data_IF_856465811795
#
_entry.id   IF_856465811795
#
_cell.length_a   1.000
_cell.length_b   1.000
_cell.length_c   1.000
_cell.angle_alpha   90.00
_cell.angle_beta   90.00
_cell.angle_gamma   90.00
#
_symmetry.space_group_name_H-M   'P 1'
#
loop_
_entity.id
_entity.type
_entity.pdbx_description
1 polymer ?
#
# COMPACT_ATOMS: atom_id res chain seq x y z
N UNK A 1 -6.60 14.95 -34.94
CA UNK A 1 -5.65 14.34 -33.99
C UNK A 1 -4.82 15.88 -33.50
N UNK A 2 -5.25 16.34 -32.67
CA UNK A 2 -4.19 17.14 -31.97
C UNK A 2 -2.72 16.98 -31.48
N UNK A 3 -1.73 17.44 -32.01
CA UNK A 3 -0.34 17.31 -32.12
C UNK A 3 -0.31 17.00 -30.37
N UNK A 4 0.48 15.67 -29.45
CA UNK A 4 0.74 15.98 -28.49
C UNK A 4 1.94 16.70 -28.09
N UNK A 5 1.16 17.51 -26.96
CA UNK A 5 2.31 19.17 -27.19
C UNK A 5 3.46 18.40 -26.21
N UNK A 6 4.78 18.80 -26.69
CA UNK A 6 6.08 18.16 -26.27
C UNK A 6 6.83 19.20 -25.93
N UNK A 7 6.44 19.89 -25.49
CA UNK A 7 6.79 21.66 -24.53
C UNK A 7 7.55 21.05 -23.20
N UNK A 8 8.75 21.53 -23.05
CA UNK A 8 9.13 21.41 -21.91
C UNK A 8 8.92 22.44 -21.09
N UNK A 9 7.90 22.21 -19.58
CA UNK A 9 7.61 23.42 -19.19
C UNK A 9 8.08 24.87 -18.53
N UNK A 10 9.39 24.20 -17.87
CA UNK A 10 10.38 24.88 -17.70
C UNK A 10 11.36 25.50 -18.72
N UNK A 11 11.49 25.04 -20.15
CA UNK A 11 12.14 26.18 -21.07
C UNK A 11 10.74 27.44 -21.80
N UNK A 12 9.43 27.19 -21.51
CA UNK A 12 8.79 27.79 -21.81
C UNK A 12 8.81 28.92 -20.71
N UNK A 13 8.65 28.39 -19.59
CA UNK A 13 8.67 29.31 -18.79
C UNK A 13 9.90 30.37 -18.25
N UNK A 14 10.94 30.05 -18.65
CA UNK A 14 12.29 30.82 -18.84
C UNK A 14 12.46 31.52 -19.90
N UNK A 15 11.89 31.32 -21.35
CA UNK A 15 11.68 32.29 -22.14
C UNK A 15 10.71 33.13 -22.52
N UNK A 16 9.54 32.88 -21.47
CA UNK A 16 8.52 33.82 -21.11
C UNK A 16 9.01 34.73 -20.21
N UNK A 17 10.23 34.55 -19.42
CA UNK A 17 10.47 35.26 -18.42
C UNK A 17 11.62 36.80 -18.99
N UNK A 18 10.98 38.21 -19.04
CA UNK A 18 11.56 39.37 -19.79
C UNK A 18 12.95 39.35 -19.09
N UNK A 19 13.27 39.04 -17.73
CA UNK A 19 14.93 39.05 -16.80
C UNK A 19 15.64 38.36 -17.51
N UNK A 20 15.29 36.93 -17.85
CA UNK A 20 16.07 35.97 -18.51
C UNK A 20 16.25 36.12 -20.25
N UNK A 21 17.40 35.50 -20.58
CA UNK A 21 17.97 35.36 -22.00
C UNK A 21 17.13 34.42 -22.55
N UNK A 22 16.62 34.54 -23.55
CA UNK A 22 15.88 33.47 -24.40
C UNK A 22 16.88 32.54 -25.08
N UNK A 23 16.91 31.60 -24.04
CA UNK A 23 18.01 30.42 -24.50
C UNK A 23 17.33 28.77 -25.58
N UNK A 24 17.76 28.34 -26.42
CA UNK A 24 17.50 26.93 -26.99
C UNK A 24 17.16 26.09 -25.95
N UNK A 25 16.50 24.78 -26.31
CA UNK A 25 16.43 23.82 -25.15
C UNK A 25 17.47 23.24 -25.21
N UNK A 26 18.11 22.59 -26.53
CA UNK A 26 19.65 22.31 -26.21
C UNK A 26 20.66 22.82 -25.37
N UNK A 27 21.02 24.09 -25.77
CA UNK A 27 21.57 24.61 -24.66
C UNK A 27 21.43 24.75 -23.22
N UNK A 28 20.35 24.98 -22.81
CA UNK A 28 19.46 25.09 -21.35
C UNK A 28 19.85 23.47 -21.13
N UNK A 29 19.69 22.83 -21.52
CA UNK A 29 19.94 21.25 -21.12
C UNK A 29 21.35 20.97 -21.20
N UNK A 30 22.34 21.54 -22.23
CA UNK A 30 23.76 21.14 -21.49
C UNK A 30 24.02 22.01 -20.51
N UNK A 31 23.89 23.80 -20.21
CA UNK A 31 23.97 24.09 -19.16
C UNK A 31 23.53 23.46 -17.78
N UNK A 32 22.61 22.73 -17.87
CA UNK A 32 22.13 21.82 -16.45
C UNK A 32 23.04 20.36 -16.34
N UNK A 33 23.58 19.81 -17.32
CA UNK A 33 24.76 19.43 -17.22
C UNK A 33 25.92 19.45 -16.95
N UNK A 34 26.25 20.96 -17.43
CA UNK A 34 27.58 21.76 -16.70
C UNK A 34 27.51 21.82 -15.51
N UNK A 35 26.12 22.11 -14.70
CA UNK A 35 25.60 22.32 -13.67
C UNK A 35 25.35 20.87 -12.68
N UNK A 36 25.26 19.92 -13.39
CA UNK A 36 25.63 18.99 -12.42
C UNK A 36 24.19 18.24 -12.18
N UNK A 37 23.31 18.92 -12.90
CA UNK A 37 21.81 18.40 -12.71
C UNK A 37 21.24 17.13 -13.98
N UNK A 38 21.08 15.91 -13.65
CA UNK A 38 20.85 14.62 -13.97
C UNK A 38 19.16 14.92 -14.21
N UNK A 39 18.56 14.62 -15.86
CA UNK A 39 17.62 14.28 -15.86
C UNK A 39 16.87 13.05 -15.22
N UNK A 40 16.54 12.46 -14.37
CA UNK A 40 16.37 11.49 -14.02
C UNK A 40 14.48 11.40 -13.21
N UNK A 41 14.10 9.95 -13.69
CA UNK A 41 12.78 9.93 -13.33
C UNK A 41 12.76 10.12 -11.57
N UNK A 42 11.56 10.88 -11.29
CA UNK A 42 11.04 11.24 -9.92
C UNK A 42 10.62 10.01 -9.22
N UNK A 43 11.88 9.44 -8.73
CA UNK A 43 11.37 8.44 -7.45
C UNK A 43 11.45 8.67 -6.37
N UNK A 44 10.33 8.55 -5.71
CA UNK A 44 10.42 8.71 -4.24
C UNK A 44 11.07 7.75 -3.37
N UNK A 45 12.36 8.03 -3.47
CA UNK A 45 13.00 7.24 -2.68
C UNK A 45 13.36 7.79 -1.57
N UNK A 46 12.08 7.60 -0.62
CA UNK A 46 11.88 7.56 1.15
C UNK A 46 12.66 6.58 1.91
N UNK A 47 13.19 5.70 1.43
CA UNK A 47 13.75 4.94 1.24
C UNK A 47 15.60 5.69 2.41
N UNK A 48 15.94 6.57 1.61
CA UNK A 48 17.22 7.46 1.89
C UNK A 48 17.11 8.30 3.21
N UNK A 49 15.73 8.99 3.34
CA UNK A 49 15.36 9.64 4.36
C UNK A 49 14.75 9.47 5.61
N UNK A 50 15.94 8.65 6.38
CA UNK A 50 14.97 7.72 7.33
C UNK A 50 14.64 8.82 8.52
N UNK A 51 13.67 8.97 9.10
CA UNK A 51 13.50 9.59 10.33
C UNK A 51 13.96 8.81 11.68
N UNK A 52 14.55 9.67 12.45
CA UNK A 52 15.29 9.64 13.60
C UNK A 52 14.02 8.30 14.72
N UNK A 53 12.55 8.72 14.48
CA UNK A 53 11.78 7.86 14.79
C UNK A 53 11.87 6.09 14.52
N UNK A 54 11.82 6.27 13.19
CA UNK A 54 11.87 4.95 12.11
C UNK A 54 12.79 4.58 12.81
N UNK A 55 14.27 4.84 12.69
CA UNK A 55 15.68 4.13 13.24
C UNK A 55 15.39 3.76 14.54
N UNK A 56 14.59 4.13 15.34
CA UNK A 56 14.40 3.74 16.89
C UNK A 56 13.52 2.54 16.75
N UNK A 57 12.28 2.78 16.20
CA UNK A 57 11.47 1.77 15.82
C UNK A 57 12.08 0.10 15.10
N UNK A 58 12.91 0.55 14.22
CA UNK A 58 13.96 -0.39 13.40
C UNK A 58 14.95 -1.29 14.33
N UNK A 59 15.46 -0.25 14.98
CA UNK A 59 16.52 -0.85 16.05
C UNK A 59 15.85 -1.82 17.39
N UNK A 60 14.39 -1.44 18.00
CA UNK A 60 13.78 -2.05 19.27
C UNK A 60 13.05 -3.26 18.31
N UNK A 61 12.84 -3.11 16.94
CA UNK A 61 12.31 -4.41 16.30
C UNK A 61 13.24 -5.85 16.36
N UNK A 62 14.36 -5.40 15.92
CA UNK A 62 15.78 -6.00 15.49
C UNK A 62 16.34 -6.50 17.39
N UNK A 63 16.27 -5.67 17.95
CA UNK A 63 16.34 -6.22 19.47
C UNK A 63 15.45 -7.16 20.31
N UNK A 64 14.12 -7.03 19.76
CA UNK A 64 13.22 -8.02 20.29
C UNK A 64 13.00 -9.35 19.03
N UNK A 65 13.36 -9.01 17.96
CA UNK A 65 13.39 -10.21 17.11
C UNK A 65 14.93 -10.95 18.07
N UNK A 66 16.02 -10.86 18.17
CA UNK A 66 16.93 -11.32 18.68
C UNK A 66 17.11 -11.78 19.87
N UNK A 67 15.77 -11.27 21.15
CA UNK A 67 15.28 -11.94 22.02
C UNK A 67 15.03 -13.05 22.17
N UNK A 68 13.47 -13.12 21.31
CA UNK A 68 12.85 -14.17 20.76
C UNK A 68 13.72 -15.41 20.21
N UNK A 69 14.60 -14.87 19.24
CA UNK A 69 15.65 -16.28 19.04
C UNK A 69 16.17 -16.45 20.10
N UNK A 70 17.05 -15.55 20.81
CA UNK A 70 17.60 -16.06 22.26
C UNK A 70 16.74 -17.41 23.06
N UNK A 71 15.64 -16.69 23.52
CA UNK A 71 14.57 -17.51 24.21
C UNK A 71 14.19 -19.23 23.30
N UNK A 72 14.47 -19.14 22.17
CA UNK A 72 13.73 -20.23 21.26
C UNK A 72 12.69 -19.93 21.31
N UNK A 73 12.52 -19.00 21.05
CA UNK A 73 10.85 -19.25 20.70
C UNK A 73 10.80 -19.31 18.90
N UNK A 74 9.77 -20.09 18.64
CA UNK A 74 9.36 -20.27 17.03
C UNK A 74 9.05 -18.69 16.53
N UNK A 75 9.39 -18.10 15.56
CA UNK A 75 9.10 -16.49 15.38
C UNK A 75 8.69 -17.08 13.51
N UNK A 76 7.09 -16.75 13.92
CA UNK A 76 6.27 -16.96 12.19
C UNK A 76 5.75 -15.58 11.44
N UNK A 77 6.25 -15.18 10.24
CA UNK A 77 6.28 -14.34 9.58
C UNK A 77 5.06 -14.23 9.02
N UNK A 78 3.92 -13.62 8.53
CA UNK A 78 2.72 -13.33 7.66
C UNK A 78 2.46 -12.19 6.72
N UNK A 79 2.47 -12.41 5.57
CA UNK A 79 2.16 -11.58 4.18
C UNK A 79 1.17 -11.51 3.96
N UNK A 80 0.61 -10.52 2.85
CA UNK A 80 -0.38 -10.45 1.79
C UNK A 80 0.48 -10.65 0.78
N UNK A 81 0.47 -10.99 -0.20
CA UNK A 81 0.54 -10.61 -1.93
C UNK A 81 -0.53 -10.57 -2.76
N UNK A 82 -0.40 -10.46 -4.25
CA UNK A 82 -1.10 -10.22 -5.31
C UNK A 82 -0.41 -10.94 -6.23
N UNK A 83 -1.04 -11.61 -7.22
CA UNK A 83 -0.93 -11.71 -8.64
C UNK A 83 -1.71 -11.66 -9.30
N UNK A 84 -1.79 -10.67 -10.66
CA UNK A 84 -2.10 -10.24 -11.37
C UNK A 84 -2.63 -11.16 -12.75
N UNK A 85 -3.95 -11.02 -13.42
CA UNK A 85 -4.36 -12.18 -14.01
C UNK A 85 -3.21 -12.10 -15.64
N UNK A 86 -3.16 -10.37 -15.51
CA UNK A 86 -2.67 -9.83 -16.85
C UNK A 86 -1.11 -9.56 -16.82
N UNK A 87 -0.71 -10.01 -15.43
CA UNK A 87 1.13 -9.91 -14.99
C UNK A 87 1.69 -10.73 -16.84
N UNK A 88 2.48 -9.82 -17.51
CA UNK A 88 3.36 -10.21 -18.30
C UNK A 88 4.51 -9.95 -18.92
N UNK A 89 5.39 -10.65 -18.97
CA UNK A 89 7.15 -10.02 -19.08
C UNK A 89 6.78 -8.80 -19.90
N UNK A 90 7.59 -7.79 -19.34
CA UNK A 90 8.24 -6.73 -19.98
C UNK A 90 8.60 -6.47 -21.20
N UNK A 91 8.95 -7.59 -21.88
CA UNK A 91 9.75 -8.12 -22.97
C UNK A 91 9.51 -9.24 -23.70
N UNK A 92 8.89 -9.19 -24.67
CA UNK A 92 8.34 -10.43 -25.72
C UNK A 92 8.95 -10.56 -27.07
N UNK A 93 9.27 -11.24 -27.33
CA UNK A 93 9.94 -11.25 -29.00
C UNK A 93 8.25 -11.44 -29.60
N UNK A 94 8.57 -10.21 -30.60
CA UNK A 94 7.31 -9.86 -31.48
C UNK A 94 7.83 -10.32 -32.89
N UNK A 95 6.94 -10.95 -33.32
CA UNK A 95 7.36 -11.31 -34.93
C UNK A 95 6.87 -9.94 -35.61
N UNK A 96 7.73 -8.94 -36.53
CA UNK A 96 7.65 -7.65 -37.01
C UNK A 96 7.18 -8.23 -38.53
N UNK A 97 7.42 -9.18 -38.95
CA UNK A 97 6.82 -9.51 -40.60
C UNK A 97 4.85 -9.55 -41.05
N UNK A 98 4.21 -9.85 -39.53
CA UNK A 98 3.23 -10.41 -39.45
C UNK A 98 2.63 -8.67 -39.12
N UNK A 99 1.79 -8.30 -39.79
CA UNK A 99 1.70 -6.72 -39.96
C UNK A 99 -0.06 -6.29 -39.50
N UNK A 100 -0.41 -8.25 -39.84
CA UNK A 100 -1.96 -7.98 -39.57
C UNK A 100 -2.56 -8.87 -38.98
N UNK A 101 -4.10 -9.14 -38.25
CA UNK A 101 -4.58 -10.63 -37.81
C UNK A 101 -5.03 -11.55 -38.90
N UNK A 102 -5.10 -10.61 -40.26
CA UNK A 102 -5.82 -11.28 -41.58
C UNK A 102 -4.45 -11.69 -42.32
N UNK A 103 -3.12 -11.05 -42.05
CA UNK A 103 -1.66 -11.80 -42.81
C UNK A 103 -1.36 -12.97 -42.15
N UNK A 104 -1.72 -12.75 -40.57
CA UNK A 104 -1.54 -14.18 -40.07
C UNK A 104 -2.12 -15.56 -40.25
N UNK A 105 -3.73 -14.89 -40.20
CA UNK A 105 -4.52 -15.96 -41.01
C UNK A 105 -4.32 -17.02 -42.86
N UNK A 106 -4.16 -15.56 -43.31
CA UNK A 106 -3.86 -15.96 -44.59
C UNK A 106 -2.66 -17.38 -44.64
N UNK A 107 -1.17 -16.99 -44.05
CA UNK A 107 0.18 -17.76 -43.81
C UNK A 107 0.19 -18.92 -43.09
N UNK A 108 -1.03 -18.97 -41.84
CA UNK A 108 -0.96 -20.04 -41.26
C UNK A 108 -0.43 -19.73 -40.13
N UNK A 109 0.12 -18.27 -39.82
CA UNK A 109 0.52 -17.55 -38.56
C UNK A 109 -0.09 -17.17 -37.24
N UNK A 110 0.67 -17.15 -36.05
CA UNK A 110 0.27 -17.06 -35.08
C UNK A 110 0.95 -15.47 -34.68
N UNK A 111 -0.34 -14.32 -34.38
CA UNK A 111 0.35 -13.24 -34.15
C UNK A 111 0.97 -13.14 -32.83
N UNK A 112 1.59 -13.88 -32.16
CA UNK A 112 1.61 -14.12 -30.72
C UNK A 112 1.34 -13.79 -29.32
N UNK A 113 1.39 -13.13 -28.59
CA UNK A 113 0.55 -13.59 -27.05
C UNK A 113 -0.58 -12.12 -27.22
N UNK A 114 -1.59 -12.51 -26.82
CA UNK A 114 -2.47 -11.03 -26.80
C UNK A 114 -1.84 -9.99 -25.77
N UNK A 115 -1.97 -9.36 -26.32
CA UNK A 115 -1.27 -7.92 -25.13
C UNK A 115 -2.75 -7.89 -24.33
N UNK A 116 -2.16 -8.28 -23.00
CA UNK A 116 -3.42 -7.80 -22.03
C UNK A 116 -3.89 -6.75 -22.37
N UNK A 117 -5.08 -6.41 -22.34
CA UNK A 117 -5.41 -5.07 -22.17
C UNK A 117 -6.00 -4.38 -20.69
N UNK A 118 -5.56 -4.99 -19.87
CA UNK A 118 -5.07 -4.63 -18.21
C UNK A 118 -4.72 -5.22 -17.53
N UNK A 119 -4.82 -5.31 -16.26
CA UNK A 119 -3.89 -5.91 -14.91
C UNK A 119 -4.97 -6.95 -14.60
N UNK A 120 -5.97 -7.11 -15.38
CA UNK A 120 -7.27 -8.08 -15.28
C UNK A 120 -7.74 -8.45 -13.63
N UNK A 121 -7.87 -9.44 -13.38
CA UNK A 121 -8.20 -10.04 -12.40
C UNK A 121 -7.08 -10.62 -11.24
N UNK A 122 -7.50 -10.22 -9.96
CA UNK A 122 -6.07 -10.57 -9.17
C UNK A 122 -6.22 -12.38 -8.04
N UNK A 123 -5.41 -12.59 -8.09
CA UNK A 123 -5.02 -13.73 -6.86
C UNK A 123 -4.98 -12.55 -5.94
N UNK A 124 -5.05 -13.08 -4.98
CA UNK A 124 -4.73 -12.47 -3.34
C UNK A 124 -4.26 -14.10 -2.67
N UNK A 125 -3.15 -13.79 -2.19
CA UNK A 125 -2.47 -14.64 -1.38
C UNK A 125 -1.68 -14.76 -0.16
N UNK A 126 -2.36 -14.57 1.05
CA UNK A 126 -2.13 -14.66 2.39
C UNK A 126 -1.78 -16.22 2.68
N UNK A 127 0.04 -16.14 3.43
CA UNK A 127 0.04 -17.49 4.10
C UNK A 127 1.23 -16.84 5.45
N UNK A 128 1.08 -17.22 6.55
CA UNK A 128 2.43 -17.94 7.76
C UNK A 128 2.57 -18.94 7.38
N UNK A 129 4.14 -18.61 8.06
CA UNK A 129 5.53 -19.44 7.85
C UNK A 129 6.32 -19.25 9.01
N UNK A 130 7.37 -19.97 9.09
CA UNK A 130 8.41 -19.93 10.05
C UNK A 130 10.09 -20.58 9.46
N UNK A 131 10.77 -20.63 10.18
CA UNK A 131 12.23 -20.76 10.03
C UNK A 131 11.99 -22.62 9.38
N UNK A 132 10.93 -23.24 9.75
CA UNK A 132 10.63 -24.78 9.70
C UNK A 132 10.00 -24.93 8.31
N UNK A 133 9.41 -23.56 7.52
CA UNK A 133 8.54 -23.71 6.27
C UNK A 133 7.38 -23.02 7.02
N UNK A 134 6.08 -23.39 5.78
CA UNK A 134 4.75 -22.92 5.75
C UNK A 134 3.90 -23.67 6.86
N UNK A 135 3.31 -23.43 7.32
CA UNK A 135 2.25 -23.90 8.29
C UNK A 135 0.78 -24.23 7.47
N UNK A 136 0.72 -25.74 7.76
CA UNK A 136 -0.15 -26.62 6.95
C UNK A 136 -1.31 -26.20 7.07
N UNK A 137 -1.90 -26.25 5.92
CA UNK A 137 -3.75 -25.33 5.88
C UNK A 137 -2.99 -23.95 6.32
N UNK A 138 -2.09 -22.61 6.32
CA UNK A 138 -2.37 -21.76 6.52
C UNK A 138 -2.28 -20.99 5.43
N UNK A 139 -2.17 -21.33 3.93
CA UNK A 139 -2.83 -20.37 2.80
C UNK A 139 -4.00 -20.22 2.26
N UNK A 140 -4.32 -18.44 2.78
CA UNK A 140 -5.40 -18.40 2.04
C UNK A 140 -5.67 -17.83 0.62
N UNK A 141 -6.23 -18.15 -0.12
CA UNK A 141 -6.08 -17.91 -1.35
C UNK A 141 -7.44 -17.94 -2.12
N UNK A 142 -7.50 -16.54 -2.79
CA UNK A 142 -9.01 -15.87 -3.66
C UNK A 142 -8.92 -14.98 -4.79
N UNK A 143 -9.79 -14.94 -5.55
CA UNK A 143 -10.11 -14.39 -6.80
C UNK A 143 -10.51 -12.81 -5.84
N UNK A 144 -9.95 -11.72 -6.53
CA UNK A 144 -10.95 -10.50 -6.60
C UNK A 144 -12.21 -10.58 -7.45
N UNK A 145 -13.05 -9.86 -6.55
CA UNK A 145 -14.37 -10.16 -7.12
C UNK A 145 -14.81 -9.09 -8.34
N UNK A 146 -13.49 -7.70 -7.74
CA UNK A 146 -13.66 -6.65 -8.88
C UNK A 146 -12.87 -6.46 -9.66
N UNK A 147 -12.96 -5.70 -10.87
CA UNK A 147 -12.07 -5.23 -11.33
C UNK A 147 -11.51 -3.33 -11.23
N UNK A 148 -11.21 -3.42 -9.91
CA UNK A 148 -11.06 -1.82 -9.30
C UNK A 148 -9.83 -1.75 -9.07
N UNK A 149 -8.96 -0.91 -9.36
CA UNK A 149 -7.36 -0.36 -8.97
C UNK A 149 -7.77 -0.38 -7.50
N UNK A 150 -8.37 -0.10 -6.68
CA UNK A 150 -8.40 -0.16 -4.76
C UNK A 150 -8.38 -1.90 -4.65
N UNK A 151 -7.35 -1.77 -3.75
CA UNK A 151 -6.93 -3.12 -3.29
C UNK A 151 -7.32 -3.31 -1.90
N UNK A 152 -7.81 -2.50 -1.36
CA UNK A 152 -8.03 -2.28 0.53
C UNK A 152 -9.53 -3.09 0.05
N UNK A 153 -9.81 -3.07 -0.64
CA UNK A 153 -11.81 -3.30 -0.29
C UNK A 153 -11.93 -4.90 -0.25
N UNK A 154 -10.80 -5.86 -0.56
CA UNK A 154 -11.17 -7.01 -1.36
C UNK A 154 -10.21 -8.20 0.33
N UNK A 155 -9.23 -7.78 0.50
CA UNK A 155 -8.70 -8.06 1.98
C UNK A 155 -8.94 -7.62 3.05
N UNK A 156 -10.28 -7.70 4.12
CA UNK A 156 -10.78 -6.95 4.89
C UNK A 156 -10.36 -7.26 6.22
N UNK A 157 -10.81 -6.95 7.10
CA UNK A 157 -10.51 -7.00 8.74
C UNK A 157 -11.40 -8.29 9.24
N UNK A 158 -12.35 -8.37 8.52
CA UNK A 158 -13.21 -9.74 8.75
C UNK A 158 -12.72 -11.20 8.02
N UNK A 159 -12.13 -10.70 6.86
CA UNK A 159 -11.72 -11.91 6.25
C UNK A 159 -10.57 -12.39 6.53
N UNK A 160 -9.28 -11.24 7.03
CA UNK A 160 -8.00 -11.66 7.82
C UNK A 160 -8.42 -12.13 9.21
N UNK A 161 -9.10 -11.64 9.82
CA UNK A 161 -9.71 -12.33 11.72
C UNK A 161 -10.12 -14.02 11.21
N UNK A 162 -11.31 -14.21 10.38
CA UNK A 162 -11.62 -15.71 10.74
C UNK A 162 -10.40 -16.76 10.40
N UNK A 163 -9.80 -15.71 9.00
CA UNK A 163 -8.58 -16.54 8.41
C UNK A 163 -7.42 -17.10 9.97
N UNK A 164 -7.15 -15.88 10.37
CA UNK A 164 -6.03 -15.75 11.78
C UNK A 164 -6.59 -16.54 12.80
N UNK A 165 -8.07 -16.58 12.95
CA UNK A 165 -8.50 -17.75 13.89
C UNK A 165 -7.85 -18.97 13.73
N UNK A 166 -8.14 -19.76 12.15
CA UNK A 166 -7.84 -20.97 12.03
C UNK A 166 -6.48 -21.14 12.18
N UNK A 167 -6.07 -19.94 12.40
CA UNK A 167 -4.29 -20.36 11.86
C UNK A 167 -3.70 -20.50 13.48
N UNK A 168 -4.19 -19.87 14.60
CA UNK A 168 -3.89 -19.48 15.69
C UNK A 168 -3.18 -20.79 16.65
N UNK A 169 -4.43 -21.85 16.58
CA UNK A 169 -4.63 -23.21 16.96
C UNK A 169 -3.45 -23.99 16.50
N UNK A 170 -2.80 -23.61 15.01
CA UNK A 170 -1.93 -24.26 14.68
C UNK A 170 -0.34 -23.98 14.94
N UNK A 171 -0.42 -22.64 15.12
CA UNK A 171 1.04 -22.10 15.70
C UNK A 171 1.94 -23.24 16.78
N UNK A 172 2.96 -23.03 17.36
CA UNK A 172 3.42 -23.68 18.73
C UNK A 172 2.96 -22.04 19.78
N UNK A 173 3.02 -23.34 20.89
CA UNK A 173 2.65 -22.80 22.06
C UNK A 173 4.03 -21.49 22.44
N UNK A 174 3.63 -20.46 23.41
CA UNK A 174 4.75 -18.84 23.15
C UNK A 174 5.76 -18.88 21.93
N UNK A 175 4.57 -19.05 20.93
CA UNK A 175 5.69 -18.23 19.58
C UNK A 175 5.30 -16.81 19.48
N UNK A 176 6.27 -16.51 18.78
CA UNK A 176 5.90 -15.10 18.17
C UNK A 176 5.29 -14.65 16.84
N UNK A 177 4.33 -14.15 16.54
CA UNK A 177 3.86 -13.77 15.25
C UNK A 177 4.31 -12.38 14.67
N UNK A 178 4.86 -12.36 13.88
CA UNK A 178 5.59 -10.99 13.03
C UNK A 178 4.57 -10.44 11.83
N UNK A 179 3.78 -9.97 11.82
CA UNK A 179 3.22 -9.12 10.47
C UNK A 179 3.29 -7.63 10.59
N UNK A 180 3.10 -6.92 8.96
CA UNK A 180 2.94 -5.53 9.00
C UNK A 180 2.05 -4.58 10.22
N UNK A 181 2.08 -3.56 9.47
CA UNK A 181 0.75 -2.45 10.33
C UNK A 181 -0.50 -1.63 8.77
N UNK A 182 -0.90 -2.84 8.22
CA UNK A 182 -2.01 -2.93 7.69
C UNK A 182 -3.15 -2.54 8.69
N UNK A 183 -4.02 -1.75 7.79
CA UNK A 183 -5.22 -0.82 8.92
C UNK A 183 -5.97 -2.45 9.45
N UNK A 184 -5.78 -3.07 8.49
CA UNK A 184 -7.43 -4.08 8.31
C UNK A 184 -6.48 -5.61 9.66
N UNK A 185 -5.40 -5.44 9.75
CA UNK A 185 -5.11 -6.23 10.81
C UNK A 185 -5.15 -5.50 12.43
N UNK A 186 -5.92 -4.27 12.09
CA UNK A 186 -6.18 -3.37 13.66
C UNK A 186 -7.50 -3.04 13.79
N UNK A 187 -8.41 -3.85 13.30
CA UNK A 187 -10.15 -3.44 13.15
C UNK A 187 -10.19 -3.03 14.75
N UNK A 188 -10.68 -1.36 15.04
CA UNK A 188 -11.43 -0.81 16.09
C UNK A 188 -12.33 -1.23 16.53
N UNK A 189 -13.28 -1.51 17.55
CA UNK A 189 -14.57 -1.61 17.62
C UNK A 189 -15.11 -0.34 17.51
N UNK A 190 -14.45 0.76 18.10
CA UNK A 190 -15.22 2.25 18.34
C UNK A 190 -13.49 3.26 17.81
N UNK A 191 -13.74 2.95 16.15
CA UNK A 191 -12.73 3.82 15.67
C UNK A 191 -12.92 5.52 16.73
N UNK A 192 -11.50 5.94 16.69
CA UNK A 192 -11.15 6.96 17.35
C UNK A 192 -11.10 8.18 15.89
N UNK A 193 -12.42 9.39 16.00
CA UNK A 193 -12.67 9.75 14.73
C UNK A 193 -11.18 10.94 14.20
N UNK A 194 -11.06 10.79 12.87
CA UNK A 194 -9.98 11.35 11.89
C UNK A 194 -10.25 13.11 11.48
N UNK A 195 -9.45 13.13 10.83
CA UNK A 195 -9.71 14.39 9.93
C UNK A 195 -10.64 14.36 8.44
N UNK A 196 -10.33 12.91 8.51
CA UNK A 196 -10.92 12.22 7.05
C UNK A 196 -12.89 12.34 7.07
N UNK A 197 -12.87 12.21 8.56
CA UNK A 197 -14.71 11.81 8.79
C UNK A 197 -15.17 12.64 8.84
N UNK A 198 -16.66 12.61 8.41
CA UNK A 198 -17.75 13.76 8.10
C UNK A 198 -17.84 14.30 9.67
N UNK A 199 -18.23 15.92 9.38
CA UNK A 199 -18.62 16.75 10.95
C UNK A 199 -19.87 15.87 11.85
N UNK A 200 -20.78 15.71 11.42
CA UNK A 200 -21.97 15.01 12.00
C UNK A 200 -21.59 14.04 12.54
N UNK A 201 -20.71 13.11 11.74
CA UNK A 201 -19.93 11.60 12.93
C UNK A 201 -19.00 11.99 14.12
N UNK A 202 -18.17 13.00 13.82
CA UNK A 202 -17.37 13.57 14.68
C UNK A 202 -18.53 14.29 15.96
N UNK A 203 -19.10 14.49 15.47
CA UNK A 203 -20.11 14.84 16.71
C UNK A 203 -21.43 14.07 17.09
N UNK A 204 -21.34 13.13 16.24
CA UNK A 204 -22.11 11.57 16.64
C UNK A 204 -21.63 10.97 18.04
N UNK A 205 -20.26 10.57 17.47
CA UNK A 205 -19.06 9.74 18.32
C UNK A 205 -18.74 10.55 19.69
N UNK A 206 -18.43 11.68 19.98
CA UNK A 206 -18.11 12.83 20.62
C UNK A 206 -19.59 13.02 22.23
N UNK A 207 -20.58 13.02 21.56
CA UNK A 207 -22.26 12.83 21.65
C UNK A 207 -22.11 11.80 22.85
N UNK A 208 -21.74 10.03 21.98
CA UNK A 208 -21.94 8.90 22.57
C UNK A 208 -21.05 8.62 23.40
N UNK A 209 -19.66 9.66 23.88
CA UNK A 209 -18.84 9.52 24.72
C UNK A 209 -19.25 10.63 25.75
N UNK A 210 -20.55 11.33 25.65
CA UNK A 210 -20.99 12.15 27.08
C UNK A 210 -20.71 13.43 26.73
N UNK A 211 -19.86 13.37 25.79
CA UNK A 211 -19.73 14.96 25.41
C UNK A 211 -20.80 15.85 25.10
N UNK A 212 -21.04 16.70 25.63
CA UNK A 212 -21.75 18.22 25.10
C UNK A 212 -20.85 18.86 24.11
N UNK A 213 -21.93 18.77 22.76
CA UNK A 213 -21.21 19.70 21.81
C UNK A 213 -22.48 20.54 21.07
N UNK A 214 -22.24 21.39 21.67
CA UNK A 214 -23.45 23.20 20.78
C UNK A 214 -22.54 22.88 19.57
N UNK A 215 -23.63 23.03 18.53
CA UNK A 215 -23.19 23.53 17.03
C UNK A 215 -23.50 25.02 16.97
N UNK A 216 -22.81 25.70 15.90
CA UNK A 216 -22.01 25.65 15.03
C UNK A 216 -20.32 25.14 15.40
N UNK A 217 -19.49 24.12 15.39
CA UNK A 217 -18.10 24.39 16.24
C UNK A 217 -17.30 23.65 14.35
N UNK A 218 -16.56 24.52 15.08
CA UNK A 218 -15.22 24.48 14.14
C UNK A 218 -14.60 22.96 13.96
N UNK A 219 -14.31 21.86 12.91
CA UNK A 219 -13.98 20.48 12.68
C UNK A 219 -12.60 20.05 13.59
N UNK A 220 -11.89 21.56 13.60
CA UNK A 220 -10.54 21.40 14.28
C UNK A 220 -10.60 21.29 16.05
N UNK A 221 -12.04 22.27 16.39
CA UNK A 221 -12.04 22.14 17.93
C UNK A 221 -12.61 20.91 18.52
N UNK A 222 -13.32 20.40 17.44
CA UNK A 222 -13.99 19.06 18.24
C UNK A 222 -12.55 17.58 17.78
N UNK A 223 -12.01 18.01 17.09
CA UNK A 223 -10.56 17.52 16.89
C UNK A 223 -9.76 17.51 18.14
N UNK A 224 -9.93 18.28 18.61
CA UNK A 224 -9.19 19.03 20.41
C UNK A 224 -9.80 18.27 21.39
N UNK A 225 -11.07 18.19 21.05
CA UNK A 225 -11.93 17.61 22.17
C UNK A 225 -11.31 15.93 22.22
N UNK A 226 -11.71 15.82 21.10
CA UNK A 226 -11.72 13.86 20.57
C UNK A 226 -10.00 13.39 21.04
N UNK A 227 -9.17 14.34 20.94
CA UNK A 227 -7.73 14.43 21.65
C UNK A 227 -7.56 14.05 22.80
N UNK A 228 -8.58 15.01 23.99
CA UNK A 228 -8.82 14.96 25.52
C UNK A 228 -9.33 13.32 25.73
N UNK A 229 -9.84 13.33 24.68
CA UNK A 229 -10.36 11.82 25.79
C UNK A 229 -10.22 10.43 24.91
N UNK A 230 -9.64 10.35 23.65
CA UNK A 230 -8.90 9.48 23.20
C UNK A 230 -8.19 8.70 23.36
N UNK A 231 -7.92 8.71 24.61
CA UNK A 231 -6.98 7.98 25.26
C UNK A 231 -7.85 7.23 26.50
N UNK A 232 -9.18 7.27 26.92
CA UNK A 232 -9.93 6.43 27.65
C UNK A 232 -10.94 5.56 26.74
N UNK A 233 -11.14 5.84 25.15
CA UNK A 233 -11.47 5.49 24.47
C UNK A 233 -11.16 4.69 22.95
N UNK A 234 -9.83 4.79 22.96
CA UNK A 234 -8.95 4.04 22.26
C UNK A 234 -8.63 2.17 22.62
N UNK A 235 -9.93 1.63 22.46
CA UNK A 235 -10.02 0.43 23.10
C UNK A 235 -10.10 -0.59 21.43
N UNK A 236 -9.40 -1.48 21.51
CA UNK A 236 -8.94 -2.65 20.56
C UNK A 236 -10.49 -3.85 20.50
N UNK A 237 -10.85 -4.40 19.98
CA UNK A 237 -12.20 -5.29 20.02
C UNK A 237 -11.60 -6.24 20.99
N UNK A 238 -12.14 -6.33 21.99
CA UNK A 238 -11.62 -6.88 23.07
C UNK A 238 -13.11 -8.02 23.35
N UNK A 239 -14.09 -8.78 22.39
CA UNK A 239 -14.82 -9.63 22.66
C UNK A 239 -14.40 -10.78 22.00
N UNK A 240 -13.09 -10.41 21.79
CA UNK A 240 -12.03 -11.87 21.49
C UNK A 240 -10.51 -12.41 22.21
N UNK A 241 -10.86 -11.60 23.30
CA UNK A 241 -9.83 -12.21 24.31
C UNK A 241 -10.28 -13.25 24.83
N UNK A 242 -9.56 -14.08 24.12
CA UNK A 242 -9.12 -15.73 24.29
C UNK A 242 -8.34 -15.05 25.85
N UNK A 243 -8.74 -15.72 27.12
CA UNK A 243 -8.09 -15.91 28.28
C UNK A 243 -7.38 -17.77 27.56
N UNK A 244 -6.32 -17.38 27.02
CA UNK A 244 -5.59 -18.59 26.60
C UNK A 244 -4.79 -19.05 27.87
N UNK A 245 -5.41 -19.71 28.64
CA UNK A 245 -5.19 -20.33 30.20
C UNK A 245 -3.56 -21.41 29.28
#
# INVERSE_FOLDING_TARGET
MAPVDRTWPKHCAINDDTELPTIPRTSLQRILKELGFEYTKRNRNSALTERGDIVVWRQKYILDIRRYRNEGRTIYFLDETWVNAGETCNKVWMDETIKSHRDAFLEGLSTGPKNPTGKGKRLIVVHIGSAEGFVEGGLLCFESKKNTADYHDEMNGDTFYDWFCGILPKLKNNSVIVMDNASYHSVKLDPIPTMAWKKDKIVQWLRSKGCNIETPMVKHLMMDKVREIQHLHDKYDRRRSFEIE
#
